data_IF_168245203675
#
_entry.id   IF_168245203675
#
_cell.length_a   1.000
_cell.length_b   1.000
_cell.length_c   1.000
_cell.angle_alpha   90.00
_cell.angle_beta   90.00
_cell.angle_gamma   90.00
#
_symmetry.space_group_name_H-M   'P 1'
#
loop_
_entity.id
_entity.type
_entity.pdbx_description
1 polymer ?
#
# COMPACT_ATOMS: atom_id res chain seq x y z
N UNK A 1 23.44 18.22 9.53
CA UNK A 1 22.74 17.42 8.03
C UNK A 1 21.37 17.13 9.30
N UNK A 2 20.17 17.32 8.28
CA UNK A 2 19.01 16.54 8.40
C UNK A 2 19.10 14.97 8.43
N UNK A 3 18.57 14.25 9.66
CA UNK A 3 18.43 13.07 9.21
C UNK A 3 18.34 12.12 8.12
N UNK A 4 17.06 12.87 7.24
CA UNK A 4 16.63 12.30 5.71
C UNK A 4 17.73 12.70 4.92
N UNK A 5 18.68 13.85 5.30
CA UNK A 5 19.53 13.86 4.08
C UNK A 5 20.84 12.83 4.37
N UNK A 6 20.86 12.36 6.00
CA UNK A 6 21.86 11.53 6.02
C UNK A 6 22.04 10.21 5.36
N UNK A 7 20.48 9.43 5.64
CA UNK A 7 19.90 8.53 5.25
C UNK A 7 19.95 8.32 3.30
N UNK A 8 19.64 9.71 3.36
CA UNK A 8 19.52 9.61 1.21
C UNK A 8 21.38 9.45 0.79
N UNK A 9 22.09 10.22 1.26
CA UNK A 9 23.58 10.26 1.24
C UNK A 9 23.78 8.76 1.18
N UNK A 10 23.82 8.19 2.15
CA UNK A 10 24.13 6.35 2.87
C UNK A 10 23.63 6.50 1.84
N UNK A 11 22.45 6.04 1.38
CA UNK A 11 21.95 5.38 0.07
C UNK A 11 22.27 5.71 -1.08
N UNK A 12 22.71 6.84 -1.44
CA UNK A 12 23.81 7.53 -2.97
C UNK A 12 24.56 6.64 -2.42
N UNK A 13 25.52 6.66 -1.98
CA UNK A 13 27.20 6.04 -1.83
C UNK A 13 26.60 4.72 -1.72
N UNK A 14 25.63 4.27 -1.21
CA UNK A 14 25.76 2.70 -1.24
C UNK A 14 24.94 2.17 -2.71
N UNK A 15 24.79 2.81 -3.36
CA UNK A 15 24.09 2.04 -4.83
C UNK A 15 25.31 2.45 -5.35
N UNK A 16 25.95 3.66 -5.02
CA UNK A 16 26.97 3.59 -6.46
C UNK A 16 28.03 2.16 -5.91
N UNK A 17 28.62 1.90 -4.56
CA UNK A 17 29.65 1.38 -3.94
C UNK A 17 28.79 -0.23 -4.96
N UNK A 18 27.35 -0.43 -4.63
CA UNK A 18 26.69 -1.66 -5.53
C UNK A 18 27.10 -1.41 -6.91
N UNK A 19 26.83 -0.75 -7.87
CA UNK A 19 27.35 -0.64 -8.94
C UNK A 19 28.20 -0.77 -9.32
N UNK A 20 29.46 -0.14 -9.02
CA UNK A 20 30.87 -0.14 -9.09
C UNK A 20 31.30 -1.53 -8.97
N UNK A 21 31.06 -2.57 -8.25
CA UNK A 21 31.52 -4.16 -7.26
C UNK A 21 30.83 -4.66 -8.67
N UNK A 22 29.26 -4.40 -8.83
CA UNK A 22 28.40 -5.13 -9.90
C UNK A 22 28.90 -5.07 -11.59
N UNK A 23 29.70 -3.98 -11.92
CA UNK A 23 30.46 -3.77 -12.92
C UNK A 23 31.70 -4.20 -12.73
N UNK A 24 32.19 -4.57 -11.95
CA UNK A 24 33.59 -4.60 -12.05
C UNK A 24 33.91 -6.44 -11.71
N UNK A 25 32.31 -7.10 -11.51
CA UNK A 25 32.47 -8.52 -11.01
C UNK A 25 32.32 -9.18 -12.42
N UNK A 26 31.29 -8.68 -13.51
CA UNK A 26 31.16 -8.71 -14.66
C UNK A 26 32.02 -8.68 -16.09
N UNK A 27 32.64 -7.20 -15.63
CA UNK A 27 33.41 -6.87 -16.91
C UNK A 27 35.46 -7.68 -16.53
N UNK A 28 35.23 -7.79 -15.04
CA UNK A 28 36.86 -8.07 -14.78
C UNK A 28 36.42 -9.53 -13.96
N UNK A 29 35.80 -10.87 -13.79
CA UNK A 29 35.66 -11.58 -13.34
C UNK A 29 37.10 -11.90 -12.87
N UNK A 30 36.77 -12.63 -11.50
CA UNK A 30 38.09 -13.27 -10.47
C UNK A 30 37.78 -14.49 -10.51
N UNK A 31 38.90 -15.66 -11.04
CA UNK A 31 39.36 -16.78 -11.61
C UNK A 31 38.58 -17.61 -10.46
N UNK A 32 37.43 -17.44 -10.19
CA UNK A 32 36.33 -18.08 -9.31
C UNK A 32 35.10 -18.90 -9.81
N UNK A 33 34.44 -19.81 -9.29
CA UNK A 33 33.68 -20.67 -10.12
C UNK A 33 32.63 -20.72 -9.19
N UNK A 34 31.17 -20.25 -9.36
CA UNK A 34 30.16 -20.64 -8.34
C UNK A 34 29.17 -22.07 -9.65
N UNK A 35 29.00 -22.61 -8.84
CA UNK A 35 28.29 -23.87 -9.80
C UNK A 35 28.81 -23.80 -10.62
N UNK A 36 30.05 -24.05 -10.62
CA UNK A 36 30.37 -25.00 -11.85
C UNK A 36 30.50 -23.63 -13.45
N UNK A 37 30.61 -22.39 -12.79
CA UNK A 37 29.97 -21.26 -13.84
C UNK A 37 30.92 -20.39 -13.55
N UNK A 38 31.78 -19.65 -14.25
CA UNK A 38 32.24 -18.08 -13.95
C UNK A 38 31.41 -17.32 -13.07
N UNK A 39 32.21 -16.33 -12.19
CA UNK A 39 31.52 -15.48 -11.43
C UNK A 39 30.70 -14.46 -12.60
N UNK A 40 30.86 -14.11 -13.75
CA UNK A 40 30.73 -13.52 -14.42
C UNK A 40 29.40 -13.76 -15.31
N UNK A 41 29.01 -14.85 -15.85
CA UNK A 41 28.35 -15.47 -16.27
C UNK A 41 26.88 -15.94 -14.94
N UNK A 42 27.44 -16.05 -13.97
CA UNK A 42 26.77 -16.73 -12.81
C UNK A 42 25.74 -15.41 -12.21
N UNK A 43 26.39 -14.27 -11.89
CA UNK A 43 25.89 -12.86 -11.89
C UNK A 43 24.82 -12.61 -13.08
N UNK A 44 25.10 -12.41 -13.91
CA UNK A 44 24.42 -12.42 -15.08
C UNK A 44 22.92 -13.02 -15.39
N UNK A 45 23.15 -14.03 -15.08
CA UNK A 45 21.95 -15.18 -15.07
C UNK A 45 21.15 -15.31 -14.29
N UNK A 46 22.27 -14.63 -12.84
CA UNK A 46 21.10 -14.23 -11.39
C UNK A 46 20.54 -12.88 -12.04
N UNK A 47 21.07 -11.65 -12.29
CA UNK A 47 20.24 -10.51 -12.59
C UNK A 47 19.12 -10.92 -13.43
N UNK A 48 19.66 -11.24 -14.68
CA UNK A 48 18.71 -11.94 -15.82
C UNK A 48 17.37 -12.25 -15.51
N UNK A 49 17.31 -13.36 -14.75
CA UNK A 49 16.33 -14.38 -13.58
C UNK A 49 15.80 -13.21 -13.41
N UNK A 50 16.08 -12.14 -11.95
CA UNK A 50 15.67 -11.52 -11.58
C UNK A 50 14.78 -10.38 -12.16
N UNK A 51 14.90 -10.06 -13.53
CA UNK A 51 14.62 -9.41 -14.48
C UNK A 51 13.25 -9.83 -14.87
N UNK A 52 13.37 -10.81 -15.64
CA UNK A 52 12.27 -11.76 -15.66
C UNK A 52 11.37 -12.43 -14.63
N UNK A 53 11.65 -12.81 -13.35
CA UNK A 53 10.87 -12.46 -12.53
C UNK A 53 9.86 -11.66 -12.11
N UNK A 54 10.39 -10.30 -12.06
CA UNK A 54 10.22 -8.81 -11.88
C UNK A 54 8.64 -8.92 -12.58
N UNK A 55 9.17 -8.78 -13.85
CA UNK A 55 8.15 -8.79 -15.09
C UNK A 55 7.12 -9.87 -15.10
N UNK A 56 7.55 -10.57 -15.15
CA UNK A 56 6.42 -11.58 -15.19
C UNK A 56 5.39 -11.68 -13.62
N UNK A 57 6.19 -11.58 -12.57
CA UNK A 57 5.22 -11.42 -11.33
C UNK A 57 4.60 -10.35 -11.05
N UNK A 58 4.80 -8.90 -12.00
CA UNK A 58 3.41 -8.53 -11.68
C UNK A 58 2.29 -8.88 -13.36
N UNK A 59 3.07 -9.51 -14.38
CA UNK A 59 1.83 -9.80 -15.15
C UNK A 59 1.52 -10.68 -14.42
N UNK A 60 1.79 -12.21 -13.59
CA UNK A 60 1.40 -13.08 -12.96
C UNK A 60 0.25 -12.37 -11.75
N UNK A 61 0.72 -11.16 -10.98
CA UNK A 61 -0.44 -10.25 -10.29
C UNK A 61 -1.58 -10.05 -10.85
N UNK A 62 -1.19 -9.49 -11.75
CA UNK A 62 -3.09 -8.88 -12.92
C UNK A 62 -3.21 -9.78 -13.23
N UNK A 63 -2.71 -11.22 -14.02
CA UNK A 63 -3.50 -11.90 -14.07
C UNK A 63 -4.50 -12.73 -12.80
N UNK A 64 -3.67 -12.81 -11.81
CA UNK A 64 -4.71 -13.34 -10.69
C UNK A 64 -5.50 -12.27 -10.16
N UNK A 65 -5.15 -11.02 -10.08
CA UNK A 65 -6.51 -10.35 -9.53
C UNK A 65 -7.79 -10.65 -10.90
N UNK A 66 -7.13 -10.33 -12.37
CA UNK A 66 -8.58 -10.21 -13.25
C UNK A 66 -9.04 -11.89 -13.27
N UNK A 67 -8.07 -12.99 -12.79
CA UNK A 67 -9.12 -14.57 -13.03
C UNK A 67 -10.03 -14.70 -12.03
N UNK A 68 -9.75 -14.25 -10.53
CA UNK A 68 -9.91 -13.56 -9.18
C UNK A 68 -11.14 -12.82 -8.68
N UNK A 69 -10.93 -12.03 -9.76
CA UNK A 69 -12.39 -10.84 -9.83
C UNK A 69 -13.28 -11.11 -10.65
N UNK A 70 -14.55 -11.68 -9.87
CA UNK A 70 -15.93 -11.91 -10.44
C UNK A 70 -16.07 -10.29 -11.27
N UNK A 71 -17.04 -10.57 -12.57
CA UNK A 71 -17.18 -9.20 -13.30
C UNK A 71 -18.15 -8.38 -12.63
N UNK A 72 -17.99 -7.21 -12.19
CA UNK A 72 -18.12 -6.38 -11.19
C UNK A 72 -19.93 -6.33 -11.52
N UNK A 73 -20.31 -6.60 -10.50
CA UNK A 73 -21.86 -6.47 -10.50
C UNK A 73 -22.33 -5.63 -11.27
N UNK A 74 -23.61 -5.77 -11.50
CA UNK A 74 -24.65 -4.84 -12.45
C UNK A 74 -24.93 -3.54 -11.58
N UNK A 75 -24.71 -2.49 -12.32
CA UNK A 75 -24.55 -1.05 -11.27
C UNK A 75 -26.17 -1.00 -10.43
N UNK A 76 -27.80 -1.30 -11.01
CA UNK A 76 -28.25 -1.06 -10.36
C UNK A 76 -28.55 -2.01 -9.16
N UNK A 77 -27.82 -3.05 -8.69
CA UNK A 77 -28.41 -3.84 -7.67
C UNK A 77 -27.21 -3.11 -6.58
N UNK A 78 -25.83 -1.99 -6.54
CA UNK A 78 -25.00 -1.74 -6.08
C UNK A 78 -25.54 -0.53 -5.82
N UNK A 79 -26.16 0.32 -6.37
CA UNK A 79 -26.81 1.65 -6.32
C UNK A 79 -27.88 1.73 -5.44
N UNK A 80 -28.51 0.50 -5.62
CA UNK A 80 -30.10 0.36 -4.18
C UNK A 80 -29.05 -0.62 -3.52
N UNK A 81 -27.78 -0.89 -3.07
CA UNK A 81 -27.61 -1.53 -1.92
C UNK A 81 -27.34 -0.11 -1.33
N UNK A 82 -26.68 0.81 -2.12
CA UNK A 82 -25.74 1.83 -1.75
C UNK A 82 -26.62 2.99 -0.84
N UNK A 83 -27.98 3.12 -1.81
CA UNK A 83 -28.56 3.86 -1.58
C UNK A 83 -29.74 3.66 0.00
N UNK A 84 -29.83 2.30 0.07
CA UNK A 84 -30.43 1.81 1.38
C UNK A 84 -29.20 1.97 2.28
N UNK A 85 -28.34 2.19 2.39
CA UNK A 85 -27.50 1.93 3.66
C UNK A 85 -26.87 3.60 3.94
N UNK A 86 -26.92 4.33 2.99
CA UNK A 86 -26.89 5.90 3.28
C UNK A 86 -28.38 6.28 3.63
N UNK A 87 -29.23 5.87 3.51
CA UNK A 87 -31.19 6.17 4.16
C UNK A 87 -31.23 5.47 5.54
N UNK A 88 -30.55 4.83 5.85
CA UNK A 88 -29.78 4.01 7.41
C UNK A 88 -29.29 4.83 8.10
N UNK A 89 -27.99 5.47 7.32
CA UNK A 89 -27.10 6.15 8.10
C UNK A 89 -27.73 7.35 8.40
N UNK A 90 -28.70 8.13 7.20
CA UNK A 90 -29.04 9.44 7.69
C UNK A 90 -29.84 9.20 8.47
N UNK A 91 -30.61 8.49 9.00
CA UNK A 91 -31.55 8.31 9.63
C UNK A 91 -31.35 8.18 10.97
N UNK A 92 -29.79 6.93 11.24
CA UNK A 92 -29.01 7.01 12.66
C UNK A 92 -28.53 8.21 13.21
N UNK A 93 -28.41 8.98 12.08
CA UNK A 93 -27.68 10.33 12.56
C UNK A 93 -28.47 11.52 12.93
N UNK A 94 -29.82 11.22 12.17
CA UNK A 94 -31.55 12.22 12.81
C UNK A 94 -31.79 11.71 13.90
N UNK A 95 -31.62 10.63 14.17
CA UNK A 95 -31.90 9.92 15.71
C UNK A 95 -30.89 9.85 16.83
N UNK A 96 -29.66 10.46 16.72
CA UNK A 96 -28.62 10.89 17.41
C UNK A 96 -28.64 12.35 17.65
N UNK A 97 -28.53 13.21 16.52
CA UNK A 97 -28.69 14.49 16.83
C UNK A 97 -30.28 15.23 17.58
N UNK A 98 -31.47 14.45 17.66
CA UNK A 98 -32.62 14.31 18.40
C UNK A 98 -32.21 14.49 20.24
N UNK A 99 -31.98 12.75 19.71
CA UNK A 99 -31.58 12.67 21.45
C UNK A 99 -30.05 13.84 21.89
N UNK A 100 -29.20 13.88 21.49
CA UNK A 100 -28.37 15.18 21.85
C UNK A 100 -29.29 16.51 22.25
N UNK A 101 -29.85 16.96 21.34
CA UNK A 101 -30.80 17.65 21.63
C UNK A 101 -31.59 17.78 22.69
N UNK A 102 -32.54 16.97 22.59
CA UNK A 102 -32.84 16.25 24.29
C UNK A 102 -32.39 16.65 25.37
N UNK A 103 -31.18 15.83 24.86
CA UNK A 103 -30.63 15.90 26.02
C UNK A 103 -29.71 17.52 26.78
N UNK A 104 -29.60 18.44 26.04
CA UNK A 104 -29.58 19.34 26.15
C UNK A 104 -30.42 20.20 26.86
N UNK A 105 -31.61 20.04 26.17
CA UNK A 105 -32.75 21.04 26.95
C UNK A 105 -33.25 20.61 28.00
N UNK A 106 -33.10 19.00 28.67
CA UNK A 106 -33.15 18.18 29.88
C UNK A 106 -31.95 18.96 30.94
N UNK A 107 -31.08 19.37 30.55
CA UNK A 107 -29.90 19.69 31.47
C UNK A 107 -30.17 21.03 31.54
N UNK A 108 -30.19 21.90 30.59
CA UNK A 108 -30.82 23.37 30.53
C UNK A 108 -32.25 23.87 31.67
N UNK A 109 -32.89 22.43 31.47
CA UNK A 109 -34.07 22.60 32.08
C UNK A 109 -33.49 22.06 33.46
N UNK A 110 -32.78 21.58 34.04
CA UNK A 110 -32.16 21.25 35.61
C UNK A 110 -31.35 22.26 35.93
N UNK A 111 -30.66 22.65 35.43
CA UNK A 111 -29.83 24.20 36.00
C UNK A 111 -30.55 25.46 36.12
N UNK A 112 -31.77 25.85 35.34
CA UNK A 112 -32.62 26.80 35.32
C UNK A 112 -33.45 26.81 36.95
N UNK A 113 -33.80 25.93 37.27
CA UNK A 113 -34.47 25.48 38.41
C UNK A 113 -33.69 25.56 40.04
N UNK A 114 -32.46 25.37 39.93
CA UNK A 114 -31.59 25.18 41.18
C UNK A 114 -31.56 26.65 41.68
N UNK A 115 -32.10 27.45 40.52
CA UNK A 115 -31.38 29.30 41.02
C UNK A 115 -32.49 30.22 41.36
N UNK A 116 -33.95 29.57 41.79
CA UNK A 116 -34.49 30.18 42.50
C UNK A 116 -34.93 29.90 44.00
#
# INVERSE_FOLDING_TARGET
MSKDQVIGIALLIASIVVILVYGYLVFFPPPLYVMGVSVDIFVLKLTGFIAILAVFGIMAWIGYTLATTPPPKPIEEVEKEIEEELKKLEEELKKEEKKEEEKKEEKAAEEGEKTQ
#
